data_IF_199760235169
#
_entry.id   IF_199760235169
#
_cell.length_a   1.000
_cell.length_b   1.000
_cell.length_c   1.000
_cell.angle_alpha   90.00
_cell.angle_beta   90.00
_cell.angle_gamma   90.00
#
_symmetry.space_group_name_H-M   'P 1'
#
loop_
_entity.id
_entity.type
_entity.pdbx_description
1 polymer ?
#
# COMPACT_ATOMS: atom_id res chain seq x y z
N UNK A 1 -1.38 18.20 0.17
CA UNK A 1 0.18 18.84 -0.06
C UNK A 1 0.52 17.49 -0.28
N UNK A 2 1.14 17.81 -1.59
CA UNK A 2 2.50 17.07 -2.26
C UNK A 2 3.49 18.49 -2.10
N UNK A 3 5.01 17.97 -1.48
CA UNK A 3 5.73 19.27 -1.06
C UNK A 3 6.97 18.74 -2.08
N UNK A 4 7.54 17.19 -2.49
CA UNK A 4 8.34 16.72 -3.08
C UNK A 4 8.15 16.32 -4.60
N UNK A 5 6.93 17.15 -5.21
CA UNK A 5 5.81 17.04 -6.58
C UNK A 5 6.27 15.71 -7.33
N UNK A 6 6.15 14.63 -6.74
CA UNK A 6 6.28 13.51 -7.14
C UNK A 6 4.79 13.12 -6.96
N UNK A 7 3.62 13.07 -6.98
CA UNK A 7 2.35 12.13 -6.86
C UNK A 7 1.72 11.78 -5.39
N UNK A 8 2.90 11.87 -4.86
CA UNK A 8 2.50 11.09 -3.26
C UNK A 8 2.26 11.89 -2.38
N UNK A 9 1.03 12.01 -1.78
CA UNK A 9 0.93 12.88 -0.73
C UNK A 9 1.60 12.59 0.40
N UNK A 10 2.19 13.89 0.93
CA UNK A 10 2.54 14.19 2.10
C UNK A 10 2.22 13.48 3.74
N UNK A 11 1.18 13.38 3.47
CA UNK A 11 0.58 12.67 4.69
C UNK A 11 0.86 11.18 4.39
N UNK A 12 0.74 10.21 3.30
CA UNK A 12 1.39 8.96 3.33
C UNK A 12 3.08 9.12 3.12
N UNK A 13 3.92 9.93 2.69
CA UNK A 13 5.14 10.10 2.85
C UNK A 13 5.05 9.71 4.44
N UNK A 14 4.48 10.71 4.83
CA UNK A 14 4.83 10.89 6.41
C UNK A 14 4.83 9.63 7.16
N UNK A 15 3.40 8.60 6.43
CA UNK A 15 2.94 7.37 7.61
C UNK A 15 3.77 6.51 7.02
N UNK A 16 4.53 6.05 5.86
CA UNK A 16 5.77 5.39 5.86
C UNK A 16 6.68 5.84 6.27
N UNK A 17 7.08 6.95 7.09
CA UNK A 17 8.11 7.50 7.41
C UNK A 17 9.12 8.21 6.40
N UNK A 18 9.04 7.96 5.04
CA UNK A 18 9.78 9.21 4.20
C UNK A 18 9.57 10.59 5.02
N UNK A 19 10.49 11.36 3.87
CA UNK A 19 10.42 12.79 3.97
C UNK A 19 9.57 13.45 2.97
N UNK A 20 8.80 13.84 3.33
CA UNK A 20 8.02 14.80 2.49
C UNK A 20 8.41 15.47 1.27
N UNK A 21 9.52 16.62 1.55
CA UNK A 21 10.47 17.31 1.02
C UNK A 21 11.16 16.48 -0.18
N UNK A 22 11.24 15.25 -0.39
CA UNK A 22 12.60 14.71 -0.88
C UNK A 22 11.56 13.46 -2.26
N UNK A 23 11.78 13.71 -3.22
CA UNK A 23 10.94 12.37 -4.01
C UNK A 23 11.13 10.95 -3.57
N UNK A 24 10.15 10.25 -3.22
CA UNK A 24 9.91 8.86 -3.24
C UNK A 24 10.33 8.39 -4.32
N UNK A 25 10.74 7.27 -4.40
CA UNK A 25 10.69 6.58 -5.75
C UNK A 25 9.38 6.08 -5.96
N UNK A 26 8.42 6.40 -6.83
CA UNK A 26 6.97 5.87 -7.49
C UNK A 26 6.87 4.51 -7.81
N UNK A 27 7.76 3.90 -7.70
CA UNK A 27 8.34 2.23 -7.94
C UNK A 27 7.95 1.88 -6.79
N UNK A 28 7.93 2.32 -5.50
CA UNK A 28 7.58 2.22 -4.40
C UNK A 28 6.30 1.50 -3.40
N UNK A 29 5.89 1.76 -4.72
CA UNK A 29 4.09 1.71 -4.40
C UNK A 29 3.39 1.21 -5.61
N UNK A 30 4.71 0.10 -6.02
CA UNK A 30 3.78 -0.18 -7.68
C UNK A 30 3.08 -1.73 -7.00
N UNK A 31 1.81 -1.57 -7.60
CA UNK A 31 0.83 -3.15 -7.30
C UNK A 31 1.50 -3.86 -8.23
N UNK A 32 1.54 -5.52 -7.95
CA UNK A 32 1.86 -6.55 -8.57
C UNK A 32 1.17 -7.86 -9.01
N UNK A 33 1.20 -8.73 -9.88
CA UNK A 33 0.39 -9.52 -10.00
C UNK A 33 1.77 -11.04 -9.24
N UNK A 34 1.28 -11.43 -7.55
CA UNK A 34 2.53 -12.40 -7.13
C UNK A 34 1.96 -13.67 -7.00
N UNK A 35 2.80 -14.79 -7.00
CA UNK A 35 2.20 -16.16 -6.67
C UNK A 35 2.54 -16.41 -5.12
N UNK A 36 1.69 -17.31 -4.38
CA UNK A 36 1.33 -17.32 -3.34
C UNK A 36 0.60 -18.86 -3.13
N UNK A 37 1.75 -19.99 -2.89
CA UNK A 37 1.47 -21.57 -2.81
C UNK A 37 0.73 -21.62 -4.41
N UNK A 38 0.89 -21.53 -5.56
CA UNK A 38 1.01 -22.01 -6.91
C UNK A 38 -0.79 -21.15 -6.83
N UNK A 39 -1.32 -19.90 -6.49
CA UNK A 39 -2.62 -19.13 -6.90
C UNK A 39 -1.58 -17.39 -7.15
N UNK A 40 -2.22 -17.11 -8.12
CA UNK A 40 -1.57 -15.75 -8.16
C UNK A 40 -3.06 -14.27 -7.59
N UNK A 41 -2.50 -13.49 -7.19
CA UNK A 41 -3.21 -12.41 -6.14
C UNK A 41 -2.22 -10.88 -6.52
N UNK A 42 -3.58 -10.33 -6.47
CA UNK A 42 -3.09 -9.07 -6.72
C UNK A 42 -2.39 -8.40 -5.20
N UNK A 43 -1.00 -7.78 -5.40
CA UNK A 43 -0.40 -7.32 -4.56
C UNK A 43 0.30 -6.14 -4.61
N UNK A 44 0.11 -5.39 -3.37
CA UNK A 44 0.70 -4.03 -3.00
C UNK A 44 2.31 -4.22 -1.46
N UNK A 45 3.65 -3.73 -2.77
CA UNK A 45 4.52 -3.64 -1.85
C UNK A 45 5.01 -1.65 -1.70
N UNK A 46 5.56 -1.50 -0.08
CA UNK A 46 5.69 -0.70 0.13
C UNK A 46 6.85 -0.38 0.52
N UNK A 47 8.12 0.38 0.26
CA UNK A 47 8.74 0.93 1.15
C UNK A 47 8.56 1.86 2.54
N UNK A 48 9.04 1.49 3.50
CA UNK A 48 8.89 2.37 4.74
C UNK A 48 10.18 2.84 5.47
N UNK A 49 10.21 3.62 6.33
CA UNK A 49 11.37 3.61 7.40
C UNK A 49 11.01 4.06 8.70
N UNK A 50 10.67 3.38 10.20
CA UNK A 50 10.26 4.02 11.23
C UNK A 50 9.27 4.71 10.91
N UNK A 51 7.45 4.42 10.67
CA UNK A 51 6.73 5.10 10.40
C UNK A 51 6.32 5.56 11.98
N UNK A 52 5.61 6.58 12.00
CA UNK A 52 5.59 7.45 13.31
C UNK A 52 4.67 6.88 14.11
N UNK A 53 4.46 6.97 15.35
CA UNK A 53 3.46 6.31 16.67
C UNK A 53 2.38 6.87 16.30
N UNK A 54 2.06 7.74 15.86
CA UNK A 54 0.78 8.62 15.68
C UNK A 54 -0.11 8.67 14.79
N UNK A 55 0.40 7.81 13.63
CA UNK A 55 -0.03 7.39 12.15
C UNK A 55 -0.13 6.23 12.06
N UNK A 56 -1.41 5.76 11.49
CA UNK A 56 -1.99 4.10 11.53
C UNK A 56 -1.63 3.83 9.81
N UNK A 57 -1.20 3.20 9.69
CA UNK A 57 -0.89 2.50 7.91
C UNK A 57 -2.03 1.16 7.81
N UNK A 58 -3.08 1.55 6.69
CA UNK A 58 -3.93 0.12 6.52
C UNK A 58 -3.83 -0.11 4.96
N UNK A 59 -3.35 -1.20 4.68
CA UNK A 59 -4.00 -1.44 3.03
C UNK A 59 -5.05 -2.63 3.06
N UNK A 60 -6.09 -1.51 1.96
CA UNK A 60 -7.85 -2.02 1.40
C UNK A 60 -7.36 -2.32 0.13
N UNK A 61 -8.99 -2.88 0.23
CA UNK A 61 -8.80 -3.51 -1.36
C UNK A 61 -10.48 -3.35 -2.00
N UNK A 62 -10.68 -3.03 -3.02
CA UNK A 62 -11.93 -3.09 -3.33
C UNK A 62 -12.31 -3.92 -4.65
N UNK A 63 -13.35 -4.18 -4.86
CA UNK A 63 -13.75 -4.79 -6.37
C UNK A 63 -14.96 -3.81 -6.86
N UNK A 64 -14.97 -2.75 -6.38
CA UNK A 64 -15.70 -1.75 -7.27
C UNK A 64 -15.67 -0.34 -6.55
N UNK A 65 -14.42 -0.12 -6.12
CA UNK A 65 -14.01 1.51 -5.40
C UNK A 65 -14.91 2.00 -4.70
N UNK A 66 -15.85 1.48 -3.98
CA UNK A 66 -17.07 2.30 -3.06
C UNK A 66 -17.08 1.35 -1.86
N UNK A 67 -16.88 0.29 -1.73
CA UNK A 67 -16.82 -0.35 -0.45
C UNK A 67 -15.37 -0.75 -0.28
N UNK A 68 -14.73 -1.07 0.82
CA UNK A 68 -13.31 -1.05 1.00
C UNK A 68 -13.24 -2.15 2.41
N UNK A 69 -12.21 -3.18 2.05
CA UNK A 69 -12.23 -4.49 2.75
C UNK A 69 -10.82 -4.41 3.36
N UNK A 70 -10.17 -5.17 4.46
CA UNK A 70 -8.61 -5.27 4.66
C UNK A 70 -8.35 -5.60 3.78
N UNK A 71 -6.97 -5.97 3.60
CA UNK A 71 -6.42 -6.41 2.03
C UNK A 71 -5.44 -8.24 3.56
N UNK A 72 -4.82 -8.81 3.07
CA UNK A 72 -4.18 -9.77 3.85
C UNK A 72 -2.81 -9.43 3.73
N UNK A 73 -2.48 -8.87 4.89
CA UNK A 73 -0.91 -8.64 5.19
C UNK A 73 0.22 -10.34 4.70
N UNK A 74 1.20 -9.63 3.93
CA UNK A 74 1.99 -10.96 3.77
C UNK A 74 2.98 -10.60 4.72
N UNK A 75 3.60 -9.76 4.78
CA UNK A 75 4.66 -8.84 5.43
C UNK A 75 4.75 -7.96 6.09
N UNK A 76 5.15 -7.67 7.01
CA UNK A 76 4.86 -6.21 7.99
C UNK A 76 6.27 -5.71 8.78
N UNK A 77 7.80 -5.56 8.70
CA UNK A 77 8.86 -4.91 8.67
C UNK A 77 8.68 -3.50 8.90
N UNK A 78 9.90 -3.11 9.25
CA UNK A 78 10.42 -1.73 9.80
C UNK A 78 10.71 -0.87 8.38
N UNK A 79 10.82 -1.95 7.44
CA UNK A 79 11.44 -1.59 5.99
C UNK A 79 10.56 -1.97 4.95
N UNK A 80 9.71 -3.02 5.02
CA UNK A 80 8.45 -3.20 4.13
C UNK A 80 7.23 -3.76 5.01
N UNK A 81 6.25 -3.19 3.74
CA UNK A 81 4.75 -3.22 4.49
C UNK A 81 4.42 -3.81 3.19
N UNK A 82 4.25 -5.24 2.70
CA UNK A 82 3.31 -6.03 1.84
C UNK A 82 2.14 -7.18 1.94
N UNK A 83 0.72 -6.57 1.32
CA UNK A 83 -0.34 -7.08 1.46
C UNK A 83 -0.36 -7.69 0.16
N UNK A 84 -1.85 -8.40 0.04
CA UNK A 84 -2.03 -8.86 -1.10
C UNK A 84 -3.94 -9.20 -1.02
N UNK A 85 -4.41 -9.10 -1.84
CA UNK A 85 -5.83 -9.30 -2.15
C UNK A 85 -6.22 -10.53 -1.45
N UNK A 86 -7.41 -10.58 -1.15
CA UNK A 86 -7.96 -12.11 -0.49
C UNK A 86 -7.90 -12.74 -1.61
N UNK A 87 -8.76 -12.48 -2.56
CA UNK A 87 -8.81 -13.08 -3.90
C UNK A 87 -7.99 -13.12 -4.63
N UNK A 88 -8.26 -14.60 -5.70
CA UNK A 88 -7.34 -14.39 -6.62
C UNK A 88 -7.60 -13.49 -7.75
N UNK A 89 -6.11 -13.28 -8.60
CA UNK A 89 -6.48 -12.14 -9.72
C UNK A 89 -6.88 -13.06 -11.02
N UNK A 90 -6.96 -14.43 -11.08
CA UNK A 90 -8.01 -15.19 -12.36
C UNK A 90 -8.99 -14.95 -12.37
N UNK A 91 -9.29 -14.91 -10.95
CA UNK A 91 -11.21 -15.39 -11.22
C UNK A 91 -11.56 -13.80 -10.66
N UNK A 92 -10.98 -12.94 -10.56
CA UNK A 92 -11.64 -11.33 -9.98
C UNK A 92 -11.24 -10.57 -10.99
N UNK A 93 -12.09 -10.15 -11.63
CA UNK A 93 -11.97 -8.80 -12.56
C UNK A 93 -12.38 -7.33 -11.71
N UNK A 94 -11.49 -6.45 -12.11
CA UNK A 94 -11.79 -5.59 -11.37
C UNK A 94 -11.57 -5.14 -9.91
N UNK A 95 -9.58 -6.01 -9.18
CA UNK A 95 -10.22 -5.21 -7.98
C UNK A 95 -8.72 -4.32 -8.07
N UNK A 96 -8.60 -3.26 -6.74
CA UNK A 96 -7.64 -2.11 -6.70
C UNK A 96 -7.73 -2.33 -5.13
N UNK A 97 -6.56 -2.35 -4.84
CA UNK A 97 -5.88 -2.08 -3.65
C UNK A 97 -5.67 -0.14 -3.56
N UNK A 98 -5.38 0.20 -2.13
CA UNK A 98 -4.40 1.55 -1.47
C UNK A 98 -4.26 0.84 -0.34
N UNK A 99 -3.62 1.99 0.10
CA UNK A 99 -3.13 2.47 1.18
C UNK A 99 -4.00 3.44 1.36
N UNK A 100 -4.06 3.46 3.27
CA UNK A 100 -4.73 4.17 3.84
C UNK A 100 -3.98 5.07 5.12
N UNK A 101 -4.02 6.29 5.64
CA UNK A 101 -3.15 6.45 6.00
C UNK A 101 -3.84 7.29 7.12
N UNK A 102 -4.16 7.47 8.27
CA UNK A 102 -4.80 8.08 9.51
C UNK A 102 -4.01 8.75 10.74
N UNK A 103 -4.29 9.85 10.59
CA UNK A 103 -3.47 10.72 11.87
C UNK A 103 -4.86 10.73 12.96
N UNK A 104 -4.82 11.23 14.51
CA UNK A 104 -5.50 11.47 15.20
C UNK A 104 -5.82 13.50 14.85
#
# INVERSE_FOLDING_TARGET
>A
MDSAGDGIPDLIEYGLGLNPQFPSASGATVPTIQTFGGVRYLTLSLARFLPPSDATLSIEVSGNLQTWLPATVVTSTSSLLQARDPLPADGAAGRFMRLKVTRP
#
